data_IF_562346407929
#
_entry.id   IF_562346407929
#
_cell.length_a   1.000
_cell.length_b   1.000
_cell.length_c   1.000
_cell.angle_alpha   90.00
_cell.angle_beta   90.00
_cell.angle_gamma   90.00
#
_symmetry.space_group_name_H-M   'P 1'
#
loop_
_entity.id
_entity.type
_entity.pdbx_description
1 polymer ?
#
# COMPACT_ATOMS: atom_id res chain seq x y z
N UNK A 1 -16.97 0.15 22.03
CA UNK A 1 -16.82 -0.53 20.15
C UNK A 1 -15.76 -0.58 19.79
N UNK A 2 -15.22 -1.58 19.49
CA UNK A 2 -14.15 -1.93 18.84
C UNK A 2 -14.17 -1.56 17.60
N UNK A 3 -13.25 0.00 17.19
CA UNK A 3 -13.14 -0.18 15.93
C UNK A 3 -12.70 -0.89 14.56
N UNK A 4 -13.13 -0.76 13.61
CA UNK A 4 -12.84 -1.48 12.43
C UNK A 4 -11.30 -1.36 12.19
N UNK A 5 -10.45 -2.20 12.15
CA UNK A 5 -9.37 -1.41 12.06
C UNK A 5 -8.93 -1.35 10.55
N UNK A 6 -9.58 -1.99 9.71
CA UNK A 6 -9.38 -2.09 8.13
C UNK A 6 -9.71 -0.67 7.81
N UNK A 7 -10.75 0.22 8.28
CA UNK A 7 -10.35 1.69 8.05
C UNK A 7 -9.37 2.32 8.24
N UNK A 8 -8.06 1.93 8.54
CA UNK A 8 -6.98 2.66 8.88
C UNK A 8 -5.91 2.66 7.29
N UNK A 9 -6.70 1.06 6.65
CA UNK A 9 -5.72 0.92 5.40
C UNK A 9 -6.47 2.49 4.13
N UNK A 10 -7.57 2.89 3.71
CA UNK A 10 -8.20 3.71 2.96
C UNK A 10 -7.77 5.14 3.38
N UNK A 11 -7.54 5.06 4.43
CA UNK A 11 -7.33 6.82 5.34
C UNK A 11 -5.69 6.93 5.11
N UNK A 12 -4.89 5.57 4.85
CA UNK A 12 -3.27 5.75 4.69
C UNK A 12 -3.31 5.87 2.99
N UNK A 13 -3.90 5.64 2.13
CA UNK A 13 -4.35 5.43 1.04
C UNK A 13 -4.72 6.92 0.72
N UNK A 14 -5.58 7.28 1.00
CA UNK A 14 -5.99 8.69 1.21
C UNK A 14 -5.09 9.57 1.73
N UNK A 15 -3.94 9.81 2.15
CA UNK A 15 -2.87 9.90 2.33
C UNK A 15 -2.06 10.34 1.48
N UNK A 16 -1.60 9.17 0.92
CA UNK A 16 -0.69 8.83 0.11
C UNK A 16 -1.13 9.74 -1.48
N UNK A 17 -2.43 9.42 -1.49
CA UNK A 17 -2.88 10.07 -2.94
C UNK A 17 -3.14 11.54 -3.11
N UNK A 18 -2.61 12.33 -2.03
CA UNK A 18 -2.62 13.96 -1.97
C UNK A 18 -1.33 14.68 -2.02
N UNK A 19 -0.19 12.74 -2.21
CA UNK A 19 0.80 13.42 -2.81
C UNK A 19 1.07 13.06 -3.86
N UNK A 20 0.34 12.20 -4.54
CA UNK A 20 0.06 11.75 -6.10
C UNK A 20 -0.36 12.88 -6.91
N UNK A 21 -1.48 13.36 -6.37
CA UNK A 21 -1.84 14.89 -6.96
C UNK A 21 -0.67 15.47 -7.51
N UNK A 22 0.10 15.74 -6.86
CA UNK A 22 1.37 16.83 -6.80
C UNK A 22 2.11 16.31 -7.89
N UNK A 23 2.20 15.19 -8.25
CA UNK A 23 3.47 13.75 -8.94
C UNK A 23 3.32 14.51 -10.87
N UNK A 24 2.58 14.79 -11.14
CA UNK A 24 2.43 15.84 -12.64
C UNK A 24 3.53 16.60 -12.84
N UNK A 25 4.00 17.35 -11.98
CA UNK A 25 4.99 18.23 -11.46
C UNK A 25 6.67 17.73 -11.55
N UNK A 26 7.02 16.01 -11.71
CA UNK A 26 7.63 15.64 -11.35
C UNK A 26 8.87 16.16 -12.73
N UNK A 27 9.80 16.40 -12.21
CA UNK A 27 11.21 16.83 -12.95
C UNK A 27 11.75 15.65 -13.65
N UNK A 28 11.66 14.58 -13.79
CA UNK A 28 12.11 13.41 -13.89
C UNK A 28 13.22 12.67 -13.52
N UNK A 29 13.69 13.54 -12.43
CA UNK A 29 14.70 13.47 -11.94
C UNK A 29 14.38 12.45 -10.13
N UNK A 30 14.96 10.79 -10.51
CA UNK A 30 14.32 10.00 -8.87
C UNK A 30 15.09 10.51 -7.63
N UNK A 31 14.22 10.30 -6.77
CA UNK A 31 14.73 11.00 -5.47
C UNK A 31 15.47 9.41 -4.50
N UNK A 32 16.54 9.66 -3.77
CA UNK A 32 17.09 8.52 -3.18
C UNK A 32 16.76 8.62 -1.57
N UNK A 33 16.12 7.54 -1.24
CA UNK A 33 16.18 7.58 -0.44
C UNK A 33 16.97 7.46 1.30
N UNK A 34 16.98 7.95 2.66
CA UNK A 34 18.00 7.56 3.12
C UNK A 34 18.80 5.87 3.32
N UNK A 35 18.31 5.00 2.83
CA UNK A 35 18.51 3.84 2.39
C UNK A 35 18.93 3.51 1.15
N UNK A 36 19.41 4.41 0.52
CA UNK A 36 20.20 4.11 -1.34
C UNK A 36 18.66 3.99 -2.07
N UNK A 37 17.71 3.48 -1.83
CA UNK A 37 16.47 3.14 -2.70
C UNK A 37 15.95 4.52 -3.67
N UNK A 38 16.13 4.37 -4.66
CA UNK A 38 15.47 5.31 -5.72
C UNK A 38 13.73 4.99 -6.01
N UNK A 39 13.50 6.34 -5.50
CA UNK A 39 12.01 6.52 -6.09
C UNK A 39 11.52 7.18 -6.94
N UNK A 40 10.56 6.85 -7.67
CA UNK A 40 9.98 8.11 -8.49
C UNK A 40 8.40 7.47 -8.40
N UNK A 41 7.35 8.17 -9.30
CA UNK A 41 5.98 8.62 -8.60
C UNK A 41 5.49 7.12 -9.20
N UNK A 42 5.36 6.50 -10.77
CA UNK A 42 5.75 5.30 -10.99
C UNK A 42 5.96 4.17 -10.20
N UNK A 43 6.82 4.12 -9.57
CA UNK A 43 7.62 3.42 -8.34
C UNK A 43 6.76 3.16 -7.24
N UNK A 44 6.57 4.47 -6.26
CA UNK A 44 5.69 4.77 -5.58
C UNK A 44 4.37 4.06 -5.47
N UNK A 45 3.62 4.81 -6.39
CA UNK A 45 2.85 4.31 -7.04
C UNK A 45 2.41 2.34 -6.53
N UNK A 46 3.00 1.97 -7.75
CA UNK A 46 3.27 0.70 -8.05
C UNK A 46 3.71 0.24 -6.06
N UNK A 47 4.73 0.77 -5.32
CA UNK A 47 4.71 -0.43 -4.40
C UNK A 47 3.87 -0.24 -3.34
N UNK A 48 3.31 1.04 -3.19
CA UNK A 48 1.52 1.12 -2.52
C UNK A 48 1.00 -0.35 -2.85
N UNK A 49 0.58 -0.08 -4.17
CA UNK A 49 -0.35 -1.26 -4.94
C UNK A 49 0.23 -2.68 -5.11
N UNK A 50 1.75 -2.89 -4.92
CA UNK A 50 1.92 -4.22 -4.52
C UNK A 50 1.93 -4.32 -2.91
N UNK A 51 2.17 -3.96 -2.06
CA UNK A 51 2.02 -4.09 -0.63
C UNK A 51 0.74 -4.19 -0.24
N UNK A 52 -0.16 -3.30 -0.62
CA UNK A 52 -1.45 -3.77 0.00
C UNK A 52 -1.72 -5.12 -0.79
N UNK A 53 -1.36 -5.42 -2.11
CA UNK A 53 -1.89 -6.88 -2.65
C UNK A 53 -1.25 -8.23 -2.12
N UNK A 54 -0.54 -7.86 -1.54
CA UNK A 54 0.57 -8.60 -0.72
C UNK A 54 0.20 -9.21 0.58
N UNK A 55 -0.35 -8.01 1.49
CA UNK A 55 -0.94 -8.12 2.84
C UNK A 55 -2.53 -8.76 2.49
N UNK A 56 -3.26 -7.90 1.71
CA UNK A 56 -4.64 -8.87 0.92
C UNK A 56 -4.57 -10.26 0.56
N UNK A 57 -3.36 -10.89 0.09
CA UNK A 57 -3.45 -12.02 0.00
C UNK A 57 -3.28 -12.83 1.53
N UNK A 58 -2.44 -12.26 1.76
CA UNK A 58 -2.02 -12.59 3.81
C UNK A 58 -3.44 -12.75 4.21
N UNK A 59 -4.22 -11.51 3.99
CA UNK A 59 -5.19 -11.81 4.82
C UNK A 59 -6.17 -12.98 4.24
N UNK A 60 -6.65 -12.74 3.21
CA UNK A 60 -7.32 -13.74 2.64
C UNK A 60 -6.57 -15.64 3.22
N UNK A 61 -5.74 -15.89 2.63
CA UNK A 61 -4.90 -16.87 3.28
C UNK A 61 -5.22 -17.31 4.96
N UNK A 62 -5.19 -16.36 5.62
CA UNK A 62 -5.26 -16.56 6.99
C UNK A 62 -6.58 -16.79 7.16
N UNK A 63 -7.82 -15.97 6.97
CA UNK A 63 -9.03 -15.95 6.83
C UNK A 63 -9.74 -17.56 6.43
N UNK A 64 -8.98 -18.16 5.28
CA UNK A 64 -9.51 -19.06 4.98
C UNK A 64 -8.27 -20.60 5.55
N UNK A 65 -7.58 -20.22 6.73
CA UNK A 65 -7.07 -21.13 7.66
C UNK A 65 -6.01 -22.06 6.47
N UNK A 66 -5.53 -21.59 5.20
CA UNK A 66 -4.39 -21.80 4.76
C UNK A 66 -3.04 -21.22 4.85
N UNK A 67 -2.07 -21.63 4.65
CA UNK A 67 -0.64 -21.34 4.77
C UNK A 67 -0.47 -19.74 3.81
N UNK A 68 0.27 -18.92 4.18
CA UNK A 68 0.62 -17.71 3.70
C UNK A 68 1.79 -18.10 2.56
N UNK A 69 1.73 -17.37 1.66
CA UNK A 69 2.75 -17.50 0.27
C UNK A 69 3.84 -16.75 0.85
N UNK A 70 4.71 -17.25 0.44
CA UNK A 70 6.41 -16.32 0.59
C UNK A 70 6.18 -15.22 -0.32
N UNK A 71 6.76 -13.98 0.29
CA UNK A 71 7.00 -12.71 -0.34
C UNK A 71 8.24 -13.01 -1.43
N UNK A 72 8.43 -13.24 -2.65
CA UNK A 72 8.91 -13.32 -3.76
C UNK A 72 9.62 -12.03 -4.06
N UNK A 73 8.92 -10.89 -3.86
CA UNK A 73 9.16 -9.55 -4.45
C UNK A 73 10.29 -9.00 -4.17
N UNK A 74 11.18 -8.31 -5.52
CA UNK A 74 12.17 -7.42 -5.08
C UNK A 74 12.09 -6.14 -5.01
N UNK A 75 10.38 -5.84 -4.37
CA UNK A 75 9.79 -4.71 -3.44
C UNK A 75 10.74 -3.58 -4.17
N UNK A 76 11.58 -2.72 -3.23
CA UNK A 76 12.02 -1.37 -3.68
C UNK A 76 13.21 -1.34 -4.07
N UNK A 77 13.65 -2.75 -4.10
CA UNK A 77 15.32 -2.69 -4.39
C UNK A 77 14.79 -3.05 -5.89
N UNK A 78 14.33 -3.07 -6.56
CA UNK A 78 13.96 -2.91 -8.32
C UNK A 78 13.50 -1.30 -8.80
N UNK A 79 13.93 -0.72 -9.71
CA UNK A 79 13.53 0.12 -10.34
C UNK A 79 13.24 -0.17 -11.35
N UNK A 80 12.52 -0.29 -11.96
CA UNK A 80 12.33 -0.79 -13.31
C UNK A 80 11.87 0.52 -14.63
N UNK A 81 12.58 0.22 -16.33
CA UNK A 81 12.11 1.15 -17.32
C UNK A 81 11.07 1.26 -16.97
N UNK A 82 9.59 1.40 -16.60
CA UNK A 82 8.45 1.77 -16.28
C UNK A 82 8.01 2.87 -15.08
N UNK A 83 8.73 2.19 -14.05
CA UNK A 83 9.00 3.31 -13.40
C UNK A 83 9.86 4.46 -13.39
N UNK A 84 10.72 4.88 -14.13
CA UNK A 84 11.36 5.92 -14.92
C UNK A 84 10.50 6.83 -16.26
N UNK A 85 9.56 6.57 -16.37
CA UNK A 85 8.41 7.22 -17.39
C UNK A 85 7.76 8.59 -17.09
N UNK A 86 7.90 9.93 -17.84
CA UNK A 86 7.04 11.00 -16.92
C UNK A 86 5.92 10.54 -16.23
N UNK A 87 5.52 11.50 -15.45
CA UNK A 87 4.31 10.91 -14.25
C UNK A 87 3.16 11.90 -14.94
N UNK A 88 1.69 11.64 -15.35
CA UNK A 88 0.92 12.33 -16.23
C UNK A 88 -0.43 12.53 -15.22
N UNK A 89 -0.98 13.78 -15.84
CA UNK A 89 -2.42 13.98 -15.11
C UNK A 89 -3.38 12.32 -14.99
N UNK A 90 -3.08 11.71 -16.21
CA UNK A 90 -3.81 10.75 -16.26
C UNK A 90 -3.36 9.53 -15.54
N UNK A 91 -1.92 9.19 -15.11
CA UNK A 91 -1.60 8.29 -14.44
C UNK A 91 -2.06 8.46 -13.10
N UNK A 92 -2.24 9.98 -12.67
CA UNK A 92 -3.02 10.41 -11.06
C UNK A 92 -4.41 9.67 -10.97
N UNK A 93 -4.90 10.02 -12.09
CA UNK A 93 -6.85 9.24 -12.22
C UNK A 93 -5.96 7.41 -11.94
N UNK A 94 -5.59 7.09 -12.62
CA UNK A 94 -5.59 5.72 -12.92
C UNK A 94 -4.84 5.16 -11.31
N UNK A 95 -3.65 5.88 -10.06
CA UNK A 95 -3.32 5.34 -9.06
C UNK A 95 -4.70 5.82 -8.36
N UNK A 96 -5.46 6.65 -8.21
CA UNK A 96 -6.25 7.01 -7.75
C UNK A 96 -7.54 5.80 -7.88
N UNK A 97 -7.74 5.75 -9.37
CA UNK A 97 -8.89 4.75 -8.79
C UNK A 97 -8.18 3.35 -8.63
N UNK A 98 -7.28 2.99 -8.96
CA UNK A 98 -6.57 1.64 -8.27
C UNK A 98 -6.27 1.99 -6.88
N UNK A 99 -5.32 2.57 -6.48
CA UNK A 99 -5.30 2.57 -5.00
C UNK A 99 -6.71 2.64 -3.95
N UNK A 100 -7.23 3.82 -4.19
CA UNK A 100 -8.64 3.59 -3.54
C UNK A 100 -9.52 2.48 -3.26
N UNK A 101 -9.35 1.62 -4.81
CA UNK A 101 -10.28 0.32 -4.60
C UNK A 101 -9.47 -0.66 -3.94
N UNK A 102 -8.19 -0.74 -3.51
CA UNK A 102 -7.52 -1.51 -3.49
C UNK A 102 -7.48 -1.43 -1.44
N UNK A 103 -7.69 -0.05 -0.82
CA UNK A 103 -7.21 0.44 0.11
C UNK A 103 -8.81 0.35 0.67
N UNK A 104 -10.07 0.56 -0.06
CA UNK A 104 -11.21 -0.03 0.10
C UNK A 104 -11.82 -1.62 0.42
N UNK A 105 -11.18 -1.97 -0.08
CA UNK A 105 -11.34 -4.06 -0.15
C UNK A 105 -10.80 -4.38 1.47
N UNK A 106 -9.42 -3.66 2.10
CA UNK A 106 -9.73 -3.84 3.49
C UNK A 106 -10.25 -3.29 4.33
N UNK A 107 -10.74 -2.07 4.24
CA UNK A 107 -12.13 -1.97 5.28
C UNK A 107 -13.27 -2.82 4.80
N UNK A 108 -13.69 -2.98 3.84
CA UNK A 108 -15.20 -4.15 3.57
C UNK A 108 -14.58 -5.25 4.16
N UNK A 109 -13.46 -5.79 3.47
CA UNK A 109 -13.17 -7.72 4.13
C UNK A 109 -12.99 -7.47 5.51
N UNK A 110 -12.30 -6.40 6.09
CA UNK A 110 -12.74 -6.88 7.85
C UNK A 110 -13.69 -6.41 8.47
N UNK A 111 -14.63 -5.57 7.78
CA UNK A 111 -16.23 -5.48 8.29
C UNK A 111 -17.10 -6.54 7.63
N UNK A 112 -16.72 -7.42 7.23
CA UNK A 112 -17.37 -8.57 6.71
C UNK A 112 -16.80 -9.70 7.73
N UNK A 113 -15.66 -9.47 8.19
CA UNK A 113 -15.41 -10.89 9.10
C UNK A 113 -15.98 -10.89 11.13
N UNK A 114 -16.23 -11.70 11.57
CA UNK A 114 -16.42 -11.32 13.14
C UNK A 114 -15.78 -10.51 13.51
N UNK A 115 -16.06 -9.47 14.07
CA UNK A 115 -14.83 -9.30 14.69
C UNK A 115 -13.60 -9.65 15.90
N UNK A 116 -14.19 -10.71 16.57
CA UNK A 116 -13.13 -11.63 17.23
C UNK A 116 -12.00 -12.00 15.86
N UNK A 117 -12.39 -11.85 15.04
CA UNK A 117 -11.26 -12.53 14.02
C UNK A 117 -9.73 -11.77 14.06
N UNK A 118 -10.73 -9.95 14.23
CA UNK A 118 -9.64 -8.88 14.25
C UNK A 118 -8.08 -8.92 14.91
N UNK A 119 -8.09 -9.99 15.94
CA UNK A 119 -7.78 -10.01 17.06
C UNK A 119 -7.19 -11.61 17.60
N UNK A 120 -7.47 -12.52 16.91
CA UNK A 120 -7.11 -13.54 17.20
C UNK A 120 -5.71 -14.31 16.71
N UNK A 121 -5.67 -15.05 17.90
CA UNK A 121 -3.87 -15.56 17.88
C UNK A 121 -3.91 -16.32 16.67
N UNK A 122 -2.71 -16.23 15.76
CA UNK A 122 -2.53 -16.95 14.40
C UNK A 122 -1.09 -17.55 15.03
N UNK A 123 -0.65 -17.88 16.09
CA UNK A 123 0.78 -18.27 15.78
C UNK A 123 2.03 -17.19 15.44
N UNK A 124 2.76 -17.78 14.91
CA UNK A 124 3.85 -16.87 14.21
C UNK A 124 3.06 -15.68 13.35
N UNK A 125 1.98 -15.87 12.58
CA UNK A 125 1.36 -15.02 11.62
C UNK A 125 0.79 -14.12 12.39
N UNK A 126 0.96 -12.79 12.10
CA UNK A 126 0.47 -11.58 12.60
C UNK A 126 -1.38 -11.58 13.24
N UNK A 127 -2.14 -11.19 13.69
CA UNK A 127 -3.59 -10.55 13.75
C UNK A 127 -3.53 -9.61 12.48
N UNK A 128 -5.47 -9.89 12.29
CA UNK A 128 -5.73 -9.56 11.28
C UNK A 128 -5.51 -7.21 11.53
N UNK A 129 -5.82 -6.79 12.56
CA UNK A 129 -5.65 -5.94 13.29
C UNK A 129 -3.96 -5.37 13.19
N UNK A 130 -2.76 -6.12 13.25
CA UNK A 130 -1.39 -5.83 13.19
C UNK A 130 -1.39 -5.58 11.78
N UNK A 131 -1.56 -6.42 11.17
CA UNK A 131 -1.70 -6.37 9.59
C UNK A 131 -2.77 -4.70 9.36
N UNK A 132 -3.75 -4.73 9.68
CA UNK A 132 -4.45 -3.13 8.95
C UNK A 132 -3.55 -2.09 9.62
N UNK A 133 -2.77 -2.04 10.75
CA UNK A 133 -1.75 -1.16 11.28
C UNK A 133 -0.38 -1.29 10.90
N UNK A 134 0.38 -2.18 10.16
CA UNK A 134 1.45 -2.32 9.41
C UNK A 134 1.28 -1.67 8.24
N UNK A 135 0.03 -1.93 7.49
CA UNK A 135 -0.67 -1.07 6.17
C UNK A 135 -0.90 0.43 6.28
N UNK A 136 -0.35 0.97 7.26
CA UNK A 136 -0.47 2.46 7.75
C UNK A 136 0.64 3.00 6.95
N UNK A 137 1.88 2.09 7.12
CA UNK A 137 3.24 2.31 6.03
C UNK A 137 3.13 2.28 5.19
N UNK A 138 2.45 2.27 4.41
CA UNK A 138 2.24 2.63 2.88
C UNK A 138 2.03 4.00 2.39
N UNK A 139 2.29 4.99 3.14
CA UNK A 139 2.62 6.29 3.06
C UNK A 139 3.66 6.21 3.13
N UNK A 140 4.63 5.92 3.63
CA UNK A 140 6.05 6.12 3.32
C UNK A 140 6.68 5.60 2.22
N UNK A 141 6.09 5.39 1.21
CA UNK A 141 6.66 5.03 -0.10
C UNK A 141 6.01 6.57 -1.13
N UNK A 142 5.12 7.22 -0.72
CA UNK A 142 4.35 8.25 -1.41
C UNK A 142 5.30 9.36 -0.50
N UNK A 143 5.65 9.32 0.35
CA UNK A 143 6.89 10.78 1.26
C UNK A 143 7.99 10.49 1.01
N UNK A 144 8.96 9.18 -0.09
CA UNK A 144 9.51 8.94 -0.65
C UNK A 144 9.98 10.17 -1.59
N UNK A 145 8.85 10.27 -2.54
CA UNK A 145 8.62 11.30 -3.62
C UNK A 145 7.96 12.59 -3.32
N UNK A 146 7.58 12.64 -1.87
CA UNK A 146 6.93 13.94 -1.45
C UNK A 146 5.98 14.78 -2.25
N UNK A 147 5.93 15.91 -1.65
CA UNK A 147 5.25 17.24 -2.11
C UNK A 147 5.68 17.59 -3.30
N UNK A 148 5.37 18.30 -4.70
CA UNK A 148 5.37 18.54 -5.73
C UNK A 148 4.84 19.84 -6.17
N UNK A 149 4.29 20.43 -5.21
CA UNK A 149 3.46 21.65 -5.40
C UNK A 149 4.63 22.86 -5.45
#
# INVERSE_FOLDING_TARGET
>A
MTENPGELVPQAVERSLRLVATWPAWDGQPRISDDDRTFTPHKAVRRIADHLVDHLAEVEALLAGVPTQPDEWHASALTSAADLAPFTVDDVREAEQRLSRLGRTFALRYAAVDPAEWDKDRGANWTLRQIAEHLVEVEWYAQQVGDLS
#
